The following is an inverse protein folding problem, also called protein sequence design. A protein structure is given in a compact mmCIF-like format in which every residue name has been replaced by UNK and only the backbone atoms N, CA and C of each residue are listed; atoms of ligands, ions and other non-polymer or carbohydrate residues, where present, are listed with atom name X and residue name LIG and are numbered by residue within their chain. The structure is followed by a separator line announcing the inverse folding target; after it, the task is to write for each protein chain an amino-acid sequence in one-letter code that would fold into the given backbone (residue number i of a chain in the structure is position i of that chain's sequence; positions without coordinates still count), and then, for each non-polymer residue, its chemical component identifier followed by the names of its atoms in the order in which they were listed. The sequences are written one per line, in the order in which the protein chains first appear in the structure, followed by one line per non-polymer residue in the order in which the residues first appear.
data_IF_342874360807
#
_entry.id   IF_342874360807
#
_cell.length_a   1.000
_cell.length_b   1.000
_cell.length_c   1.000
_cell.angle_alpha   90.00
_cell.angle_beta   90.00
_cell.angle_gamma   90.00
#
_symmetry.space_group_name_H-M   'P 1'
#
loop_
_entity.id
_entity.type
_entity.pdbx_description
1 polymer ?
#
# COMPACT_ATOMS: atom_id res chain seq x y z
N UNK A 1 23.09 25.40 12.78
CA UNK A 1 24.63 25.19 12.59
C UNK A 1 24.56 24.11 13.73
N UNK A 2 25.46 23.11 13.07
CA UNK A 2 25.30 21.53 13.85
C UNK A 2 26.30 22.24 14.63
N UNK A 3 25.79 21.24 16.26
CA UNK A 3 26.39 21.19 17.30
C UNK A 3 27.77 20.02 17.47
N UNK A 4 28.36 20.31 17.74
CA UNK A 4 29.72 19.89 17.49
C UNK A 4 29.96 18.08 18.43
N UNK A 5 29.75 17.67 17.79
CA UNK A 5 30.01 15.66 18.91
C UNK A 5 31.25 15.40 18.84
N UNK A 6 31.88 16.18 19.69
CA UNK A 6 33.35 15.71 19.82
C UNK A 6 33.57 14.37 20.91
N UNK A 7 34.41 13.80 20.25
CA UNK A 7 34.92 12.86 21.51
C UNK A 7 35.81 13.21 22.38
N UNK A 8 35.56 11.98 23.53
CA UNK A 8 36.17 12.75 24.94
C UNK A 8 37.70 13.42 24.77
N UNK A 9 38.64 12.78 23.93
CA UNK A 9 39.90 12.67 23.52
C UNK A 9 39.89 13.68 22.47
N UNK A 10 39.50 14.29 21.45
CA UNK A 10 39.67 15.53 20.60
C UNK A 10 39.51 17.36 21.55
N UNK A 11 40.58 17.82 20.61
CA UNK A 11 40.96 18.91 20.55
C UNK A 11 39.50 19.95 20.76
N UNK A 12 39.12 20.73 21.42
CA UNK A 12 38.10 21.61 21.16
C UNK A 12 38.75 22.52 19.68
N UNK A 13 37.75 23.22 18.88
CA UNK A 13 37.70 23.85 17.65
C UNK A 13 38.37 25.32 17.85
N UNK A 14 39.51 25.97 17.63
CA UNK A 14 39.72 27.12 18.04
C UNK A 14 38.45 28.23 17.53
N UNK A 15 38.50 29.39 18.52
CA UNK A 15 37.40 29.97 18.44
C UNK A 15 37.75 30.95 16.94
N UNK A 16 36.77 31.20 16.05
CA UNK A 16 36.47 31.81 15.13
C UNK A 16 37.16 30.85 13.93
N UNK A 17 37.70 29.72 13.87
CA UNK A 17 37.57 28.52 13.16
C UNK A 17 36.49 27.78 13.18
N UNK A 18 35.43 27.58 11.68
CA UNK A 18 34.83 26.81 11.89
C UNK A 18 34.90 25.35 11.76
N UNK A 19 34.01 24.44 12.09
CA UNK A 19 34.27 22.95 12.19
C UNK A 19 34.67 22.13 10.83
N UNK A 20 35.77 21.44 11.21
CA UNK A 20 36.19 20.00 9.82
C UNK A 20 35.10 19.80 9.62
N UNK A 21 35.10 19.54 8.26
CA UNK A 21 34.09 18.99 7.22
C UNK A 21 33.94 17.50 7.70
N UNK A 22 34.69 17.12 8.36
CA UNK A 22 34.60 15.28 8.76
C UNK A 22 33.93 15.65 10.52
N UNK A 23 33.92 16.63 11.35
CA UNK A 23 33.19 16.95 12.26
C UNK A 23 31.43 17.46 12.22
N UNK A 24 31.43 18.02 10.99
CA UNK A 24 30.11 18.70 10.51
C UNK A 24 29.52 17.36 9.83
N UNK A 25 30.15 16.46 9.45
CA UNK A 25 29.40 14.93 8.90
C UNK A 25 29.05 13.84 10.00
N UNK A 26 29.48 14.47 10.82
CA UNK A 26 29.63 13.48 12.06
C UNK A 26 28.38 13.85 13.17
N UNK A 27 27.84 15.15 12.89
CA UNK A 27 26.98 15.57 13.85
C UNK A 27 25.59 15.98 12.78
N UNK A 28 25.84 16.05 11.62
CA UNK A 28 24.74 16.41 10.33
C UNK A 28 24.30 15.35 9.96
N UNK A 29 24.65 14.03 10.36
CA UNK A 29 23.68 12.81 10.32
C UNK A 29 22.55 12.55 11.45
N UNK A 30 23.05 13.01 13.08
CA UNK A 30 21.78 13.09 13.76
C UNK A 30 20.51 14.68 13.51
N UNK A 31 21.12 15.51 12.53
CA UNK A 31 20.60 16.33 12.33
C UNK A 31 19.33 16.31 10.96
N UNK A 32 19.84 15.54 10.12
CA UNK A 32 19.08 15.03 9.22
C UNK A 32 18.08 14.00 9.23
N UNK A 33 18.36 12.85 10.03
CA UNK A 33 17.23 12.63 10.77
C UNK A 33 15.86 12.90 11.63
N UNK A 34 16.38 14.01 12.45
CA UNK A 34 14.89 15.05 13.19
C UNK A 34 14.79 16.23 11.79
N UNK A 35 15.36 16.78 11.16
CA UNK A 35 15.21 17.78 10.26
C UNK A 35 13.96 17.29 9.00
N UNK A 36 13.96 15.73 9.03
CA UNK A 36 14.09 14.98 7.50
C UNK A 36 14.78 15.25 6.12
N UNK A 37 13.82 15.00 5.05
CA UNK A 37 14.46 15.18 3.60
C UNK A 37 14.09 16.47 3.45
N UNK A 38 14.43 17.97 2.99
CA UNK A 38 13.71 19.18 2.44
C UNK A 38 12.99 18.57 0.98
N UNK A 39 13.58 17.81 0.48
CA UNK A 39 12.98 17.23 -0.59
C UNK A 39 11.90 16.24 -0.61
N UNK A 40 10.46 16.96 -0.99
CA UNK A 40 9.06 15.43 -1.42
C UNK A 40 9.96 14.47 -1.74
N UNK A 41 9.52 13.21 -1.20
CA UNK A 41 9.77 11.89 -1.49
C UNK A 41 9.63 12.13 -3.40
N UNK A 42 10.53 11.35 -4.21
CA UNK A 42 10.07 11.65 -5.67
C UNK A 42 8.76 11.15 -6.06
N UNK A 43 7.67 11.35 -7.08
CA UNK A 43 6.93 10.76 -7.25
C UNK A 43 6.77 9.48 -7.15
N UNK A 44 6.04 8.46 -7.19
CA UNK A 44 6.10 7.54 -7.46
C UNK A 44 6.31 6.68 -9.32
N UNK A 45 6.96 6.75 -9.59
CA UNK A 45 7.30 5.95 -10.86
C UNK A 45 6.23 5.41 -11.70
N UNK A 46 5.66 4.23 -10.76
CA UNK A 46 4.83 3.49 -11.40
C UNK A 46 3.12 4.31 -11.06
N UNK A 47 2.19 4.31 -12.17
CA UNK A 47 0.76 4.13 -11.18
C UNK A 47 0.73 3.22 -10.84
N UNK A 48 -0.65 3.68 -10.12
CA UNK A 48 -0.88 2.70 -8.34
C UNK A 48 -1.10 1.23 -9.62
N UNK A 49 -1.18 0.21 -8.84
CA UNK A 49 -1.20 -1.07 -9.25
C UNK A 49 -2.85 -1.45 -9.46
N UNK A 50 -2.59 -1.56 -11.29
CA UNK A 50 -3.96 -1.43 -12.02
C UNK A 50 -5.38 -2.25 -11.50
N UNK A 51 -6.22 -2.61 -12.38
CA UNK A 51 -6.88 -3.40 -12.71
C UNK A 51 -6.24 -4.81 -11.88
N UNK A 52 -6.60 -5.71 -11.22
CA UNK A 52 -5.60 -7.32 -10.95
C UNK A 52 -6.05 -7.92 -12.51
N UNK A 53 -4.99 -8.60 -12.93
CA UNK A 53 -5.14 -9.46 -13.87
C UNK A 53 -5.63 -10.43 -13.69
N UNK A 54 -6.90 -11.22 -14.56
CA UNK A 54 -7.87 -12.25 -14.37
C UNK A 54 -8.94 -11.90 -13.66
N UNK A 55 -9.21 -10.89 -12.92
CA UNK A 55 -10.89 -10.40 -12.70
C UNK A 55 -11.51 -10.28 -13.70
N UNK A 56 -12.51 -11.02 -13.75
CA UNK A 56 -13.96 -11.13 -14.62
C UNK A 56 -15.50 -9.56 -13.89
N UNK A 57 -15.45 -9.39 -14.86
CA UNK A 57 -16.63 -8.08 -14.28
C UNK A 57 -17.79 -9.26 -13.83
N UNK A 58 -18.42 -9.43 -12.76
CA UNK A 58 -19.67 -10.01 -12.08
C UNK A 58 -20.81 -9.07 -12.32
N UNK A 59 -21.62 -9.39 -12.80
CA UNK A 59 -23.39 -9.01 -13.24
C UNK A 59 -24.01 -8.48 -11.77
N UNK A 60 -24.41 -7.33 -11.60
CA UNK A 60 -24.89 -7.09 -10.58
C UNK A 60 -25.65 -7.81 -10.27
N UNK A 61 -26.32 -7.92 -8.85
CA UNK A 61 -27.08 -9.07 -8.02
C UNK A 61 -28.08 -8.18 -9.19
N UNK A 62 -29.34 -8.94 -9.62
CA UNK A 62 -30.55 -8.71 -10.38
C UNK A 62 -31.80 -9.47 -8.67
N UNK A 63 -32.45 -8.73 -8.03
CA UNK A 63 -33.59 -8.94 -7.34
C UNK A 63 -34.93 -9.54 -8.84
N UNK A 64 -35.62 -10.54 -7.99
CA UNK A 64 -36.67 -10.71 -9.28
C UNK A 64 -37.67 -10.04 -9.02
N UNK A 65 -38.34 -9.55 -10.18
CA UNK A 65 -39.74 -8.63 -9.90
C UNK A 65 -40.72 -9.81 -9.21
N UNK A 66 -41.41 -9.52 -8.61
CA UNK A 66 -42.75 -10.60 -8.27
C UNK A 66 -44.11 -9.83 -9.01
N UNK A 67 -44.04 -10.97 -9.98
CA UNK A 67 -44.98 -11.03 -10.85
C UNK A 67 -46.15 -12.18 -10.89
N UNK A 68 -47.57 -12.58 -10.66
CA UNK A 68 -47.89 -13.19 -9.76
C UNK A 68 -48.29 -14.63 -11.00
N UNK A 69 -48.10 -16.03 -10.28
CA UNK A 69 -47.99 -16.67 -10.93
C UNK A 69 -48.94 -17.13 -11.78
N UNK A 70 -48.81 -18.10 -13.04
CA UNK A 70 -49.91 -18.68 -13.83
C UNK A 70 -49.01 -19.60 -13.42
N UNK A 71 -50.38 -20.96 -13.40
CA UNK A 71 -50.42 -22.37 -13.07
C UNK A 71 -50.13 -23.53 -14.61
N UNK A 72 -49.75 -23.75 -15.02
CA UNK A 72 -49.77 -25.17 -16.03
C UNK A 72 -48.23 -25.52 -16.29
N UNK A 73 -48.39 -27.03 -15.58
CA UNK A 73 -49.23 -28.06 -16.66
C UNK A 73 -49.25 -29.81 -16.19
N UNK A 74 -50.16 -29.91 -16.69
CA UNK A 74 -50.43 -31.72 -16.48
C UNK A 74 -49.06 -32.41 -17.44
N UNK A 75 -48.59 -33.38 -16.97
CA UNK A 75 -48.10 -34.71 -17.87
C UNK A 75 -47.61 -36.16 -16.97
N UNK A 76 -48.17 -36.89 -16.56
CA UNK A 76 -47.47 -38.63 -16.33
C UNK A 76 -47.15 -38.53 -17.55
N UNK A 77 -45.71 -39.57 -17.84
CA UNK A 77 -45.19 -41.18 -16.86
C UNK A 77 -44.62 -41.47 -17.99
N UNK A 78 -43.67 -42.21 -17.93
CA UNK A 78 -44.00 -43.66 -17.43
C UNK A 78 -42.19 -44.35 -16.83
N UNK A 79 -42.50 -45.90 -15.99
CA UNK A 79 -42.04 -46.54 -16.13
C UNK A 79 -42.34 -47.62 -15.35
N UNK A 80 -42.91 -49.31 -15.73
CA UNK A 80 -43.35 -49.95 -14.35
C UNK A 80 -42.36 -50.96 -15.16
N UNK A 81 -41.94 -51.83 -14.15
CA UNK A 81 -42.12 -53.25 -13.77
C UNK A 81 -41.02 -53.76 -12.45
N UNK A 82 -41.69 -54.60 -11.61
CA UNK A 82 -40.46 -55.72 -10.97
C UNK A 82 -41.04 -57.39 -11.61
N UNK A 83 -40.20 -57.86 -11.29
CA UNK A 83 -40.69 -59.49 -11.96
C UNK A 83 -41.22 -60.41 -10.79
N UNK A 84 -41.88 -61.35 -10.93
CA UNK A 84 -42.09 -62.76 -10.46
C UNK A 84 -42.10 -62.87 -9.01
#
# INVERSE_FOLDING_TARGET
LVADLRRPWEKPPRPGRGLSPHRVRRGYRHLRERLGTPSRLPKTSTPGPGRPRGGKNTPAQRHPVATKTIKTDTGKAKGRKKKA
#
